data_IF_336610351629
#
_entry.id   IF_336610351629
#
_cell.length_a   1.000
_cell.length_b   1.000
_cell.length_c   1.000
_cell.angle_alpha   90.00
_cell.angle_beta   90.00
_cell.angle_gamma   90.00
#
_symmetry.space_group_name_H-M   'P 1'
#
loop_
_entity.id
_entity.type
_entity.pdbx_description
1 polymer ?
#
# COMPACT_ATOMS: atom_id res chain seq x y z
N UNK A 1 5.89 -1.85 -16.10
CA UNK A 1 4.62 -2.15 -16.36
C UNK A 1 4.86 -2.55 -14.54
N UNK A 2 2.87 -2.84 -13.63
CA UNK A 2 2.85 -2.93 -12.62
C UNK A 2 2.69 -4.71 -12.54
N UNK A 3 3.56 -5.33 -12.06
CA UNK A 3 3.88 -6.40 -12.18
C UNK A 3 3.58 -6.75 -10.44
N UNK A 4 2.67 -7.81 -10.15
CA UNK A 4 3.21 -8.12 -8.39
C UNK A 4 4.37 -7.57 -7.77
N UNK A 5 5.66 -7.92 -8.39
CA UNK A 5 6.74 -7.67 -7.95
C UNK A 5 7.04 -6.27 -7.43
N UNK A 6 6.48 -5.49 -8.59
CA UNK A 6 6.80 -4.48 -8.44
C UNK A 6 5.84 -3.44 -7.84
N UNK A 7 4.89 -3.69 -7.72
CA UNK A 7 3.32 -3.54 -6.54
C UNK A 7 4.02 -3.84 -4.84
N UNK A 8 4.58 -5.16 -4.81
CA UNK A 8 5.08 -5.19 -3.61
C UNK A 8 6.35 -4.67 -2.74
N UNK A 9 7.13 -4.58 -4.04
CA UNK A 9 8.33 -3.15 -3.66
C UNK A 9 8.00 -1.99 -3.47
N UNK A 10 7.02 -1.24 -4.08
CA UNK A 10 6.40 -0.05 -3.98
C UNK A 10 5.41 0.26 -2.39
N UNK A 11 4.77 -0.48 -2.26
CA UNK A 11 4.30 -1.34 -0.82
C UNK A 11 4.95 -1.00 0.44
N UNK A 12 6.12 -1.83 0.30
CA UNK A 12 7.19 -1.83 1.20
C UNK A 12 8.25 -0.40 1.57
N UNK A 13 8.84 0.12 0.70
CA UNK A 13 9.41 1.41 0.13
C UNK A 13 8.26 2.43 1.13
N UNK A 14 7.38 2.36 0.23
CA UNK A 14 6.32 3.66 0.50
C UNK A 14 6.21 3.53 2.46
N UNK A 15 5.65 2.27 2.45
CA UNK A 15 5.55 2.12 4.23
C UNK A 15 7.04 2.38 5.04
N UNK A 16 7.68 1.97 4.22
CA UNK A 16 9.16 2.34 4.74
C UNK A 16 9.24 3.41 5.13
N UNK A 17 9.36 4.31 4.74
CA UNK A 17 9.92 5.58 4.27
C UNK A 17 9.04 7.02 5.41
N UNK A 18 7.87 6.22 5.31
CA UNK A 18 6.83 7.14 6.03
C UNK A 18 7.21 6.67 7.71
N UNK A 19 7.05 5.13 8.04
CA UNK A 19 7.11 4.91 9.31
C UNK A 19 8.70 5.23 9.61
N UNK A 20 9.58 5.35 9.10
CA UNK A 20 11.13 5.99 9.32
C UNK A 20 11.43 7.47 9.58
N UNK A 21 10.30 7.87 8.86
CA UNK A 21 10.10 9.64 8.66
C UNK A 21 9.72 9.80 9.85
N UNK A 22 8.67 9.23 10.51
CA UNK A 22 7.20 9.51 11.73
C UNK A 22 8.38 8.94 12.62
N UNK A 23 9.37 7.99 12.85
CA UNK A 23 10.28 7.78 13.88
C UNK A 23 11.28 8.94 13.99
N UNK A 24 11.88 9.61 12.86
CA UNK A 24 12.67 10.64 13.19
C UNK A 24 12.10 12.19 13.43
N UNK A 25 11.32 12.35 12.95
CA UNK A 25 10.51 13.19 13.67
C UNK A 25 9.49 13.59 14.65
N UNK A 26 9.01 12.13 15.40
CA UNK A 26 9.02 11.93 16.56
C UNK A 26 10.11 12.77 17.79
N UNK A 27 11.12 12.40 17.59
CA UNK A 27 12.51 12.50 18.20
C UNK A 27 13.01 13.20 17.78
N UNK A 28 13.40 14.11 17.16
CA UNK A 28 14.50 15.12 16.51
C UNK A 28 13.44 16.12 16.23
N UNK A 29 12.17 16.64 16.34
CA UNK A 29 11.35 17.74 16.04
C UNK A 29 10.62 18.32 17.10
N UNK A 30 11.51 19.18 17.94
CA UNK A 30 10.92 19.79 19.37
C UNK A 30 8.85 20.51 18.78
N UNK A 31 8.40 20.06 19.75
CA UNK A 31 6.64 20.77 19.48
C UNK A 31 5.71 19.42 18.61
N UNK A 32 6.67 18.33 18.10
CA UNK A 32 5.63 17.29 17.44
C UNK A 32 4.98 16.74 18.17
N UNK A 33 3.29 16.19 17.75
CA UNK A 33 3.01 15.10 18.71
C UNK A 33 3.22 14.14 18.83
N UNK A 34 4.45 13.69 19.31
CA UNK A 34 5.03 11.97 19.78
C UNK A 34 4.03 10.97 19.66
N UNK A 35 2.66 11.05 20.21
CA UNK A 35 1.78 10.08 20.46
C UNK A 35 1.36 9.97 18.91
N UNK A 36 0.57 10.89 18.38
CA UNK A 36 -0.10 10.93 16.67
C UNK A 36 1.11 10.24 16.15
N UNK A 37 2.50 10.44 16.10
CA UNK A 37 3.59 10.05 14.71
C UNK A 37 3.37 8.57 15.52
N UNK A 38 3.23 8.17 16.56
CA UNK A 38 3.97 6.68 17.25
C UNK A 38 2.29 5.77 16.49
N UNK A 39 0.76 6.17 16.75
CA UNK A 39 -0.04 5.96 15.34
C UNK A 39 0.08 5.82 13.98
N UNK A 40 0.78 6.87 13.57
CA UNK A 40 1.30 6.76 11.83
C UNK A 40 2.24 5.74 11.87
N UNK A 41 2.96 5.61 12.84
CA UNK A 41 3.57 3.84 12.50
C UNK A 41 3.26 2.66 12.42
N UNK A 42 2.27 2.58 13.31
CA UNK A 42 1.07 1.60 13.74
C UNK A 42 0.63 1.38 12.45
N UNK A 43 -0.11 2.60 12.34
CA UNK A 43 -1.44 2.47 11.09
C UNK A 43 -0.46 1.95 9.43
N UNK A 44 0.75 2.63 9.63
CA UNK A 44 1.63 2.61 8.38
C UNK A 44 1.95 0.67 7.95
N UNK A 45 2.02 0.21 9.69
CA UNK A 45 2.45 -1.28 9.68
C UNK A 45 1.21 -1.85 9.24
N UNK A 46 0.50 -1.38 9.91
CA UNK A 46 -1.16 -2.65 9.42
C UNK A 46 -1.17 -2.53 7.93
N UNK A 47 -1.42 -1.41 6.79
CA UNK A 47 -1.62 -0.74 5.74
C UNK A 47 -0.31 -1.68 4.93
N UNK A 48 0.65 -1.71 5.73
CA UNK A 48 1.88 -2.73 4.43
C UNK A 48 1.15 -4.13 4.79
N UNK A 49 1.14 -4.86 5.99
CA UNK A 49 0.90 -5.85 6.30
C UNK A 49 -0.69 -6.45 5.37
N UNK A 50 -1.47 -5.90 5.33
CA UNK A 50 -2.99 -5.59 4.95
C UNK A 50 -2.69 -5.91 3.13
N UNK A 51 -1.70 -4.63 2.65
CA UNK A 51 -1.61 -4.84 1.84
C UNK A 51 -0.77 -5.79 1.08
N UNK A 52 0.45 -5.99 1.37
CA UNK A 52 1.07 -7.27 1.33
C UNK A 52 0.36 -8.60 1.41
N UNK A 53 -0.67 -8.87 1.87
CA UNK A 53 -1.55 -9.96 2.38
C UNK A 53 -2.37 -9.87 1.07
N UNK A 54 -2.63 -8.88 0.77
CA UNK A 54 -3.96 -8.72 -0.34
C UNK A 54 -3.21 -9.11 -2.44
N UNK A 55 -1.83 -8.83 -2.14
CA UNK A 55 -1.14 -9.26 -3.83
C UNK A 55 -1.32 -10.63 -3.87
N UNK A 56 -1.64 -11.74 -3.03
CA UNK A 56 -1.86 -13.22 -3.38
C UNK A 56 -3.07 -13.45 -3.61
N UNK A 57 -3.54 -13.12 -3.98
CA UNK A 57 -5.14 -12.78 -4.67
C UNK A 57 -4.68 -14.45 -5.87
N UNK A 58 -5.71 -15.02 -6.19
CA UNK A 58 -5.58 -16.04 -6.90
C UNK A 58 -6.59 -15.90 -7.98
N UNK A 59 -6.60 -16.03 -9.65
CA UNK A 59 -7.55 -16.41 -10.91
C UNK A 59 -8.19 -17.89 -10.10
N UNK A 60 -9.44 -17.62 -10.03
CA UNK A 60 -10.58 -18.52 -9.42
C UNK A 60 -11.00 -19.75 -10.41
N UNK A 61 -10.56 -19.42 -11.99
CA UNK A 61 -11.09 -19.87 -13.12
C UNK A 61 -9.61 -20.70 -13.51
N UNK A 62 -10.31 -22.01 -14.15
CA UNK A 62 -9.23 -23.16 -14.53
C UNK A 62 -9.76 -23.08 -16.44
N UNK A 63 -8.45 -23.30 -17.21
CA UNK A 63 -8.46 -23.35 -18.65
C UNK A 63 -9.64 -24.27 -19.08
N UNK A 64 -10.61 -25.20 -18.48
CA UNK A 64 -11.01 -25.98 -18.72
C UNK A 64 -12.45 -25.27 -19.03
N UNK A 65 -12.65 -24.34 -18.28
CA UNK A 65 -14.20 -23.45 -18.48
C UNK A 65 -14.13 -22.51 -19.41
N UNK A 66 -12.76 -22.53 -21.15
CA UNK A 66 -12.75 -21.42 -21.59
C UNK A 66 -12.30 -22.50 -22.96
N UNK A 67 -12.74 -21.78 -24.09
CA UNK A 67 -12.83 -22.40 -25.26
C UNK A 67 -11.21 -22.68 -25.97
N UNK A 68 -10.36 -22.76 -25.67
CA UNK A 68 -9.16 -22.17 -26.04
C UNK A 68 -8.28 -21.43 -24.74
N UNK A 69 -6.84 -22.22 -25.19
CA UNK A 69 -5.80 -21.41 -24.08
C UNK A 69 -5.45 -19.75 -24.41
N UNK A 70 -5.94 -19.64 -25.36
CA UNK A 70 -5.93 -17.93 -25.45
C UNK A 70 -6.93 -17.02 -24.76
N UNK A 71 -8.14 -17.29 -24.56
CA UNK A 71 -8.95 -17.04 -24.04
C UNK A 71 -8.70 -17.15 -22.69
N UNK A 72 -8.46 -18.13 -22.30
CA UNK A 72 -8.00 -18.50 -21.03
C UNK A 72 -6.95 -17.50 -20.59
N UNK A 73 -5.67 -16.80 -21.30
CA UNK A 73 -4.45 -16.43 -20.48
C UNK A 73 -4.92 -14.87 -20.70
N UNK A 74 -5.83 -14.41 -22.04
CA UNK A 74 -6.03 -12.94 -21.96
C UNK A 74 -7.12 -12.91 -20.79
N UNK A 75 -8.02 -13.56 -20.33
CA UNK A 75 -8.62 -13.54 -18.72
C UNK A 75 -8.12 -13.42 -17.76
N UNK A 76 -7.19 -14.38 -17.92
CA UNK A 76 -5.96 -14.05 -16.36
C UNK A 76 -5.38 -13.15 -16.64
N UNK A 77 -5.05 -12.67 -17.91
CA UNK A 77 -3.77 -11.13 -17.75
C UNK A 77 -4.88 -9.97 -17.13
N UNK A 78 -5.84 -10.06 -17.82
CA UNK A 78 -7.08 -9.07 -17.77
C UNK A 78 -7.52 -8.77 -15.65
N UNK A 79 -8.29 -10.29 -15.23
CA UNK A 79 -8.08 -10.09 -13.93
C UNK A 79 -7.00 -9.82 -12.76
N UNK A 80 -5.61 -9.98 -13.27
CA UNK A 80 -4.80 -9.45 -12.60
C UNK A 80 -4.47 -8.20 -12.83
N UNK A 81 -4.53 -7.39 -13.81
CA UNK A 81 -4.37 -6.22 -14.32
C UNK A 81 -5.27 -5.12 -13.68
N UNK A 82 -6.92 -5.75 -13.28
CA UNK A 82 -7.90 -5.29 -12.62
C UNK A 82 -7.49 -5.63 -11.23
N UNK A 83 -7.45 -6.52 -10.73
CA UNK A 83 -7.34 -6.28 -9.43
C UNK A 83 -5.75 -5.96 -8.55
N UNK A 84 -4.50 -5.65 -9.66
CA UNK A 84 -3.77 -4.97 -8.52
C UNK A 84 -4.11 -3.46 -9.17
N UNK A 85 -4.46 -3.20 -10.36
CA UNK A 85 -4.43 -1.79 -10.40
C UNK A 85 -5.53 -1.27 -8.97
N UNK A 86 -6.73 -1.73 -8.67
CA UNK A 86 -7.68 -1.55 -7.79
C UNK A 86 -6.68 -1.34 -6.32
N UNK A 87 -5.53 -2.76 -6.00
CA UNK A 87 -5.51 -2.56 -4.81
C UNK A 87 -4.41 -1.18 -4.81
N UNK A 88 -3.50 -1.03 -6.03
CA UNK A 88 -2.65 0.07 -5.74
C UNK A 88 -3.25 1.26 -5.37
N UNK A 89 -4.78 1.40 -6.38
CA UNK A 89 -5.72 3.04 -6.33
C UNK A 89 -5.72 2.81 -4.45
N UNK A 90 -6.47 1.91 -3.58
CA UNK A 90 -6.65 1.70 -2.54
C UNK A 90 -5.61 1.92 -1.37
N UNK A 91 -4.59 1.59 -1.82
CA UNK A 91 -3.27 1.42 -0.96
C UNK A 91 -2.72 3.41 -1.15
N UNK A 92 -2.58 3.61 -2.18
CA UNK A 92 -2.10 5.47 -2.73
C UNK A 92 -3.78 6.29 -1.83
N UNK A 93 -4.66 5.98 -1.75
CA UNK A 93 -6.00 6.53 -0.86
C UNK A 93 -5.57 6.10 0.20
N UNK A 94 -5.46 5.45 0.98
CA UNK A 94 -5.24 5.12 2.65
C UNK A 94 -3.52 5.66 2.93
N UNK A 95 -2.63 5.64 2.07
CA UNK A 95 -1.43 6.31 1.84
C UNK A 95 -1.26 7.88 2.30
N UNK A 96 -2.32 8.33 1.28
CA UNK A 96 -2.62 9.61 1.47
C UNK A 96 -3.54 10.14 2.59
N UNK A 97 -4.21 9.31 3.20
CA UNK A 97 -4.78 9.24 4.52
C UNK A 97 -3.99 9.72 5.48
N UNK A 98 -3.18 8.65 5.55
CA UNK A 98 -1.35 8.82 6.67
C UNK A 98 -1.24 9.73 6.77
N UNK A 99 -0.57 10.20 5.81
CA UNK A 99 0.20 11.39 5.00
C UNK A 99 -0.26 12.51 6.14
N UNK A 100 -1.87 12.78 5.86
CA UNK A 100 -2.68 14.22 6.05
C UNK A 100 -2.07 13.78 7.64
N UNK A 101 -2.72 12.53 8.38
CA UNK A 101 -2.31 12.51 9.69
C UNK A 101 -0.82 12.58 10.10
N UNK A 102 -0.15 12.10 9.90
CA UNK A 102 1.79 12.67 10.01
C UNK A 102 1.32 14.17 9.77
N UNK A 103 1.58 14.99 8.75
CA UNK A 103 1.00 16.43 8.74
C UNK A 103 0.26 17.29 9.66
N UNK A 104 -0.50 16.53 10.08
CA UNK A 104 -1.51 17.57 11.12
C UNK A 104 -0.84 17.13 12.90
N UNK A 105 0.32 16.08 12.84
CA UNK A 105 1.17 15.95 13.95
C UNK A 105 2.30 16.90 14.01
N UNK A 106 2.90 17.55 12.90
CA UNK A 106 4.21 18.35 12.78
C UNK A 106 3.27 19.21 13.69
N UNK A 107 4.43 20.00 14.00
CA UNK A 107 4.17 21.70 14.92
C UNK A 107 3.89 22.39 13.68
N UNK A 108 2.88 23.37 13.84
CA UNK A 108 2.11 24.48 13.34
C UNK A 108 2.96 25.72 13.21
N UNK A 109 3.41 26.28 12.16
CA UNK A 109 4.40 27.22 12.09
C UNK A 109 3.30 28.47 12.69
N UNK A 110 4.31 29.30 13.61
CA UNK A 110 3.73 30.55 14.52
C UNK A 110 3.60 31.31 12.99
#
# INVERSE_FOLDING_TARGET
>A
MANKRNLKKQIRYICGDIAGESLLAKNLIPGVDSKAMTDVIVKVAELQSTALCRTNIAFDKTPKEFENKAQYNAAKAKYYRQAFGKLSESFNNQVLSVVKEMNAAMPKKK
#
